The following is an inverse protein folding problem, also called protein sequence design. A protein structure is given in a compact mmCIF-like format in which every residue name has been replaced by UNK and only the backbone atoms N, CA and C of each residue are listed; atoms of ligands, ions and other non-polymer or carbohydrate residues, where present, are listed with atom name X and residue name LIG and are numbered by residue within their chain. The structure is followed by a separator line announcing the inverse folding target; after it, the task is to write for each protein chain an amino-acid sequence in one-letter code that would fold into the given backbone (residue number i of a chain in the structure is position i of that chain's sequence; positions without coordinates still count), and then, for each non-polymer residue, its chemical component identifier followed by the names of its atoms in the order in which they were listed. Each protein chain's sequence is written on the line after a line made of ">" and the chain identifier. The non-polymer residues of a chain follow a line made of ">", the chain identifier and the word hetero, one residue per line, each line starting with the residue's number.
data_IF_077389203610
#
_entry.id   IF_077389203610
#
_cell.length_a   1.000
_cell.length_b   1.000
_cell.length_c   1.000
_cell.angle_alpha   90.00
_cell.angle_beta   90.00
_cell.angle_gamma   90.00
#
_symmetry.space_group_name_H-M   'P 1'
#
loop_
_entity.id
_entity.type
_entity.pdbx_description
1 polymer ?
#
# COMPACT_ATOMS: atom_id res chain seq x y z
N UNK A 1 50.21 -36.21 -6.75
CA UNK A 1 49.40 -35.54 -6.88
C UNK A 1 49.30 -34.37 -8.01
N UNK A 2 49.14 -34.33 -9.11
CA UNK A 2 49.58 -32.91 -10.15
C UNK A 2 48.47 -31.56 -9.92
N UNK A 3 49.06 -30.67 -9.80
CA UNK A 3 48.56 -29.08 -9.63
C UNK A 3 49.02 -28.81 -11.20
N UNK A 4 47.61 -28.35 -11.49
CA UNK A 4 47.95 -27.38 -13.11
C UNK A 4 47.49 -26.15 -12.39
N UNK A 5 48.14 -24.85 -12.69
CA UNK A 5 47.88 -23.80 -12.20
C UNK A 5 47.04 -23.07 -13.89
N UNK A 6 46.12 -22.32 -14.07
CA UNK A 6 46.02 -21.88 -14.86
C UNK A 6 45.65 -20.10 -14.89
N UNK A 7 46.28 -19.57 -15.13
CA UNK A 7 45.89 -17.71 -15.19
C UNK A 7 45.23 -17.64 -16.03
N UNK A 8 44.31 -16.49 -15.33
CA UNK A 8 42.58 -16.01 -15.89
C UNK A 8 41.66 -16.67 -16.74
N UNK A 9 41.72 -17.68 -16.46
CA UNK A 9 41.03 -18.81 -17.28
C UNK A 9 39.07 -17.94 -17.83
N UNK A 10 38.81 -18.11 -19.09
CA UNK A 10 37.47 -17.63 -19.62
C UNK A 10 36.73 -18.80 -18.93
N UNK A 11 35.28 -17.98 -18.61
CA UNK A 11 34.18 -18.88 -17.91
C UNK A 11 33.67 -20.36 -18.51
N UNK A 12 34.35 -20.11 -19.86
CA UNK A 12 33.63 -21.69 -20.85
C UNK A 12 34.61 -22.89 -20.09
N UNK A 13 35.60 -22.55 -19.62
CA UNK A 13 37.27 -23.13 -19.80
C UNK A 13 36.81 -23.80 -17.89
N UNK A 14 36.74 -22.69 -17.08
CA UNK A 14 36.01 -22.69 -16.13
C UNK A 14 34.81 -24.56 -15.78
N UNK A 15 33.77 -23.93 -16.65
CA UNK A 15 32.85 -24.64 -16.55
C UNK A 15 32.52 -25.81 -17.44
N UNK A 16 33.07 -25.97 -17.79
CA UNK A 16 34.20 -27.25 -18.52
C UNK A 16 35.14 -28.07 -17.97
N UNK A 17 35.87 -27.61 -17.02
CA UNK A 17 36.84 -28.20 -15.78
C UNK A 17 35.56 -28.80 -15.15
N UNK A 18 34.46 -27.59 -14.54
CA UNK A 18 34.12 -28.07 -13.08
C UNK A 18 32.69 -29.27 -13.98
N UNK A 19 32.85 -29.49 -15.28
CA UNK A 19 31.58 -30.39 -15.62
C UNK A 19 32.37 -31.95 -15.31
N UNK A 20 34.11 -31.88 -15.13
CA UNK A 20 34.73 -33.46 -15.18
C UNK A 20 34.97 -33.46 -14.16
N UNK A 21 34.45 -33.27 -12.81
CA UNK A 21 34.41 -33.05 -11.80
C UNK A 21 36.09 -33.31 -11.29
N UNK A 22 36.62 -32.30 -11.72
CA UNK A 22 37.74 -31.72 -10.94
C UNK A 22 37.49 -30.72 -10.23
N UNK A 23 38.64 -30.84 -9.15
CA UNK A 23 38.35 -30.14 -7.80
C UNK A 23 39.13 -28.85 -7.95
N UNK A 24 38.61 -27.88 -8.26
CA UNK A 24 38.97 -26.75 -8.84
C UNK A 24 39.05 -25.21 -7.91
N UNK A 25 40.01 -24.81 -7.39
CA UNK A 25 39.83 -23.65 -6.70
C UNK A 25 40.68 -22.36 -7.56
N UNK A 26 39.81 -21.11 -7.66
CA UNK A 26 39.93 -20.15 -8.66
C UNK A 26 39.59 -19.01 -7.82
N UNK A 27 40.96 -18.71 -7.10
CA UNK A 27 41.20 -17.03 -6.23
C UNK A 27 40.64 -16.15 -6.98
N UNK A 28 40.26 -15.21 -6.51
CA UNK A 28 39.52 -13.90 -6.97
C UNK A 28 40.41 -12.81 -6.48
N UNK A 29 40.26 -11.82 -8.11
CA UNK A 29 41.76 -10.77 -7.67
C UNK A 29 41.06 -9.98 -6.29
N UNK A 30 39.59 -9.61 -6.31
CA UNK A 30 38.67 -8.93 -5.59
C UNK A 30 38.30 -9.79 -4.31
N UNK A 31 38.31 -9.54 -3.23
CA UNK A 31 37.44 -10.01 -2.24
C UNK A 31 36.14 -9.95 -1.67
N UNK A 32 35.59 -8.86 -2.45
CA UNK A 32 34.42 -8.11 -1.87
C UNK A 32 33.84 -7.77 -3.58
N UNK A 33 32.39 -8.27 -3.98
CA UNK A 33 31.81 -7.75 -5.11
C UNK A 33 30.35 -7.60 -4.64
N UNK A 34 30.05 -6.51 -5.04
CA UNK A 34 28.73 -5.55 -4.47
C UNK A 34 27.65 -6.27 -6.05
N UNK A 35 26.15 -6.70 -5.13
CA UNK A 35 24.91 -7.32 -5.85
C UNK A 35 24.83 -6.22 -6.74
N UNK A 36 24.77 -4.83 -6.72
CA UNK A 36 24.69 -4.31 -8.27
C UNK A 36 25.86 -4.47 -9.20
N UNK A 37 26.57 -5.26 -9.29
CA UNK A 37 27.52 -5.53 -10.66
C UNK A 37 26.99 -6.86 -11.41
N UNK A 38 26.07 -7.45 -10.62
CA UNK A 38 25.68 -8.79 -11.01
C UNK A 38 24.22 -9.47 -10.88
N UNK A 39 23.93 -8.45 -10.42
CA UNK A 39 22.16 -8.57 -10.01
C UNK A 39 21.22 -7.35 -10.67
N UNK A 40 20.27 -7.80 -11.01
CA UNK A 40 19.40 -6.60 -11.56
C UNK A 40 18.15 -6.90 -11.13
N UNK A 41 17.29 -6.08 -9.93
CA UNK A 41 15.92 -5.89 -9.26
C UNK A 41 14.92 -5.12 -9.30
N UNK A 42 14.03 -4.87 -10.08
CA UNK A 42 13.17 -3.85 -10.20
C UNK A 42 11.79 -4.17 -10.29
N UNK A 43 10.76 -3.37 -9.33
CA UNK A 43 9.12 -3.56 -9.12
C UNK A 43 8.58 -3.09 -9.78
N UNK A 44 7.18 -3.18 -10.13
CA UNK A 44 6.52 -2.68 -11.20
C UNK A 44 5.56 -2.42 -10.12
N UNK A 45 4.97 -1.42 -9.69
CA UNK A 45 4.16 -1.18 -8.82
C UNK A 45 2.39 -1.06 -9.90
N UNK A 46 1.31 -1.39 -8.53
CA UNK A 46 0.28 -1.36 -9.52
C UNK A 46 -0.15 -0.10 -10.28
N UNK A 47 -0.77 0.13 -10.85
CA UNK A 47 -1.60 1.17 -11.26
C UNK A 47 -2.25 2.53 -10.97
N UNK A 48 -2.87 2.41 -9.61
CA UNK A 48 -3.34 3.42 -8.75
C UNK A 48 -2.63 3.97 -7.92
N UNK A 49 -1.02 4.15 -7.63
CA UNK A 49 -0.15 4.66 -7.50
C UNK A 49 0.65 6.03 -8.30
N UNK A 50 0.00 5.67 -9.70
CA UNK A 50 0.37 6.76 -10.74
C UNK A 50 -0.77 6.99 -11.61
N UNK A 51 -1.83 7.04 -10.91
CA UNK A 51 -3.28 7.56 -11.78
C UNK A 51 -4.22 8.20 -10.46
N UNK A 52 -4.81 9.36 -11.36
CA UNK A 52 -5.18 10.37 -11.08
C UNK A 52 -5.64 10.20 -9.37
N UNK A 53 -6.22 8.86 -8.38
CA UNK A 53 -6.72 9.03 -7.36
C UNK A 53 -5.65 9.27 -6.26
N UNK A 54 -4.15 9.57 -7.01
CA UNK A 54 -3.48 9.57 -5.66
C UNK A 54 -2.88 11.16 -6.20
N UNK A 55 -3.32 11.61 -6.68
CA UNK A 55 -3.05 13.19 -7.32
C UNK A 55 -3.60 14.20 -6.00
N UNK A 56 -3.01 15.31 -6.13
CA UNK A 56 -3.40 16.55 -5.08
C UNK A 56 -4.46 16.66 -5.65
N UNK A 57 -4.63 17.53 -7.15
CA UNK A 57 -6.09 17.38 -7.80
C UNK A 57 -7.13 16.76 -7.67
N UNK A 58 -7.17 15.49 -7.61
CA UNK A 58 -8.26 14.63 -6.95
C UNK A 58 -8.53 14.39 -5.32
N UNK A 59 -7.04 14.56 -4.18
CA UNK A 59 -7.85 14.98 -3.33
C UNK A 59 -8.71 16.52 -3.06
N UNK A 60 -8.60 17.19 -3.81
CA UNK A 60 -8.81 18.66 -3.60
C UNK A 60 -10.01 19.14 -4.38
N UNK A 61 -10.27 17.74 -4.84
CA UNK A 61 -11.57 18.12 -5.61
C UNK A 61 -12.86 17.45 -4.49
N UNK A 62 -12.44 16.07 -3.99
CA UNK A 62 -12.92 15.55 -2.95
C UNK A 62 -13.24 15.93 -1.33
N UNK A 63 -12.38 17.69 -1.65
CA UNK A 63 -12.57 18.52 -0.50
C UNK A 63 -13.65 19.37 -0.37
N UNK A 64 -14.74 18.98 0.41
CA UNK A 64 -15.63 19.82 0.37
C UNK A 64 -16.14 20.70 1.90
N UNK A 65 -15.76 21.88 2.42
CA UNK A 65 -15.44 22.69 3.27
C UNK A 65 -17.46 22.84 3.96
N UNK A 66 -18.22 22.70 3.27
CA UNK A 66 -19.86 22.99 3.67
C UNK A 66 -20.35 21.60 4.61
N UNK A 67 -19.50 20.46 4.07
CA UNK A 67 -20.18 19.05 4.43
C UNK A 67 -19.57 18.21 5.52
N UNK A 68 -17.88 18.18 5.78
CA UNK A 68 -17.31 17.53 6.90
C UNK A 68 -17.94 17.07 8.22
N UNK A 69 -18.87 18.00 8.37
CA UNK A 69 -19.57 17.75 9.94
C UNK A 69 -20.58 17.56 9.92
N UNK A 70 -21.41 17.68 8.79
CA UNK A 70 -23.36 17.87 8.73
C UNK A 70 -23.63 16.45 8.20
N UNK A 71 -22.72 15.54 7.69
CA UNK A 71 -23.03 14.08 7.12
C UNK A 71 -23.16 12.86 8.19
N UNK A 72 -23.98 11.87 8.38
CA UNK A 72 -24.33 11.26 9.05
C UNK A 72 -23.12 10.41 9.00
N UNK A 73 -22.63 9.25 9.75
CA UNK A 73 -20.81 8.98 10.37
C UNK A 73 -20.76 7.45 9.00
N UNK A 74 -22.03 7.55 8.07
CA UNK A 74 -21.72 6.47 6.60
C UNK A 74 -21.59 6.94 5.41
N UNK A 75 -21.83 8.46 5.34
CA UNK A 75 -22.08 9.27 4.09
C UNK A 75 -20.58 9.04 3.91
N UNK A 76 -19.97 8.64 2.12
CA UNK A 76 -18.99 9.03 1.70
C UNK A 76 -17.98 10.23 1.95
N UNK A 77 -18.76 10.98 1.25
CA UNK A 77 -18.58 12.31 1.13
C UNK A 77 -17.80 13.04 2.97
N UNK A 78 -17.65 12.77 3.69
CA UNK A 78 -17.46 12.92 5.01
C UNK A 78 -16.26 12.07 5.13
N UNK A 79 -15.45 11.19 4.60
CA UNK A 79 -14.58 10.94 4.72
C UNK A 79 -13.78 10.61 3.11
N UNK A 80 -14.06 10.54 1.84
CA UNK A 80 -13.53 10.77 1.13
C UNK A 80 -11.90 11.10 0.43
N UNK A 81 -11.89 12.22 0.83
CA UNK A 81 -10.62 13.19 0.66
C UNK A 81 -9.36 12.35 1.92
N UNK A 82 -9.89 12.54 2.64
CA UNK A 82 -9.20 11.34 4.13
C UNK A 82 -8.76 9.91 3.30
N UNK A 83 -9.36 9.29 2.98
CA UNK A 83 -8.86 7.92 2.45
C UNK A 83 -8.51 8.37 1.14
N UNK A 84 -8.70 9.02 -0.03
CA UNK A 84 -7.44 9.13 -1.28
C UNK A 84 -6.28 9.63 -0.65
N UNK A 85 -6.30 10.69 0.35
CA UNK A 85 -4.93 11.21 0.97
C UNK A 85 -4.17 9.58 1.70
N UNK A 86 -4.86 9.16 2.46
CA UNK A 86 -4.19 8.01 3.17
C UNK A 86 -3.67 7.32 1.57
N UNK A 87 -4.45 6.52 0.61
CA UNK A 87 -3.80 5.84 -0.22
C UNK A 87 -2.45 7.00 -1.03
N UNK A 88 -2.63 8.05 -1.37
CA UNK A 88 -1.35 8.75 -2.15
C UNK A 88 -0.18 8.57 -0.73
N UNK A 89 -0.48 8.52 0.39
CA UNK A 89 0.46 8.25 1.30
C UNK A 89 1.36 6.44 1.64
N UNK A 90 -0.07 6.52 1.39
CA UNK A 90 0.82 4.98 1.31
C UNK A 90 1.29 4.53 -0.03
N UNK A 91 0.71 4.45 -0.83
CA UNK A 91 1.63 4.30 -2.62
C UNK A 91 3.51 5.07 -1.79
N UNK A 92 3.39 6.61 -1.51
CA UNK A 92 4.33 6.71 -1.92
C UNK A 92 5.68 6.62 -0.98
N UNK A 93 4.74 5.92 0.57
CA UNK A 93 5.72 5.37 1.60
C UNK A 93 6.40 3.77 1.12
N UNK A 94 5.17 3.08 0.68
CA UNK A 94 5.04 1.69 -0.11
C UNK A 94 6.58 1.79 -0.85
N UNK A 95 6.42 2.95 -2.00
CA UNK A 95 7.92 2.79 -2.81
C UNK A 95 9.15 3.20 -2.55
N UNK A 96 8.85 4.09 -1.57
CA UNK A 96 10.08 5.01 -1.12
C UNK A 96 10.83 3.46 0.04
N UNK A 97 10.51 2.83 0.53
CA UNK A 97 10.34 1.95 1.50
C UNK A 97 11.04 0.74 0.24
N UNK A 98 10.34 0.60 -0.86
CA UNK A 98 10.98 -0.62 -1.77
C UNK A 98 12.03 -0.24 -2.08
N UNK A 99 12.23 1.41 -2.47
CA UNK A 99 13.76 1.83 -2.99
C UNK A 99 14.82 2.03 -1.87
N UNK A 100 14.43 2.38 -0.74
CA UNK A 100 15.61 2.05 0.16
C UNK A 100 15.88 0.81 0.45
N UNK A 101 15.43 -0.29 0.91
CA UNK A 101 15.60 -1.87 0.63
C UNK A 101 16.30 -2.54 -0.50
N UNK A 102 16.08 -1.77 -1.74
CA UNK A 102 16.72 -2.08 -2.94
C UNK A 102 17.94 -1.53 -2.79
N UNK A 103 18.14 -0.06 -2.45
CA UNK A 103 19.66 0.47 -2.35
C UNK A 103 20.29 -0.03 -1.00
N UNK A 104 20.19 -0.57 0.07
CA UNK A 104 20.30 -1.08 0.73
C UNK A 104 21.13 -2.35 -0.04
N UNK A 105 20.12 -3.62 -0.54
CA UNK A 105 20.02 -4.73 -1.09
C UNK A 105 21.89 -4.41 -2.27
N UNK A 106 21.60 -3.48 -3.09
CA UNK A 106 22.67 -3.13 -4.04
C UNK A 106 23.97 -3.02 -3.44
N UNK A 107 24.05 -2.28 -2.34
CA UNK A 107 24.94 -1.69 -1.84
C UNK A 107 26.27 -3.08 -0.86
N UNK A 108 24.89 -3.68 -0.49
CA UNK A 108 25.81 -5.13 -0.03
C UNK A 108 26.85 -5.93 -0.85
N UNK A 109 27.67 -6.73 -0.19
CA UNK A 109 28.77 -7.10 -0.76
C UNK A 109 29.02 -8.65 -0.51
N UNK A 110 29.14 -9.21 -1.50
CA UNK A 110 29.31 -10.44 -0.88
C UNK A 110 30.88 -10.82 -0.77
N UNK A 111 31.33 -11.52 0.23
CA UNK A 111 32.85 -11.33 0.86
C UNK A 111 33.59 -12.83 0.77
N UNK A 112 34.52 -13.02 -0.60
CA UNK A 112 34.56 -14.22 -0.78
C UNK A 112 36.02 -13.83 -1.27
N UNK A 113 37.06 -14.48 -0.56
CA UNK A 113 38.71 -14.64 -1.85
C UNK A 113 38.35 -16.13 -2.73
N UNK A 114 37.51 -16.96 -2.94
CA UNK A 114 37.68 -18.08 -3.78
C UNK A 114 36.54 -17.54 -4.50
N UNK A 115 36.42 -18.04 -6.01
CA UNK A 115 35.55 -18.05 -6.94
C UNK A 115 33.93 -18.73 -6.16
N UNK A 116 33.14 -18.45 -6.01
CA UNK A 116 31.89 -19.68 -5.72
C UNK A 116 31.12 -20.17 -7.41
N UNK A 117 30.90 -21.39 -7.33
CA UNK A 117 30.66 -22.14 -7.83
C UNK A 117 28.98 -21.38 -8.62
N UNK A 118 28.63 -21.51 -10.03
CA UNK A 118 27.51 -20.66 -10.14
C UNK A 118 26.29 -21.23 -9.47
N UNK A 119 25.98 -22.51 -9.35
CA UNK A 119 24.49 -23.29 -8.58
C UNK A 119 25.15 -22.49 -7.58
N UNK A 120 25.92 -22.47 -6.69
CA UNK A 120 25.73 -22.12 -5.44
C UNK A 120 25.88 -20.31 -5.10
N UNK A 121 26.41 -19.31 -6.18
CA UNK A 121 25.66 -18.03 -6.56
C UNK A 121 24.33 -17.98 -6.85
N UNK A 122 24.01 -19.04 -7.93
CA UNK A 122 22.72 -18.40 -8.27
C UNK A 122 21.95 -18.97 -6.93
N UNK A 123 21.95 -19.84 -5.97
CA UNK A 123 21.16 -20.10 -4.95
C UNK A 123 21.11 -18.85 -3.75
N UNK A 124 22.65 -18.59 -3.31
CA UNK A 124 22.36 -17.52 -2.40
C UNK A 124 21.83 -16.26 -2.88
N UNK A 125 22.06 -15.56 -4.18
CA UNK A 125 21.21 -14.65 -5.03
C UNK A 125 19.67 -14.69 -4.55
N UNK A 126 19.19 -15.67 -5.25
CA UNK A 126 17.68 -15.91 -5.52
C UNK A 126 17.32 -15.83 -3.40
N UNK A 127 18.14 -16.35 -2.93
CA UNK A 127 17.92 -16.63 -1.16
C UNK A 127 17.37 -14.95 -0.73
N UNK A 128 18.41 -14.14 -1.25
CA UNK A 128 18.66 -13.05 -0.74
C UNK A 128 17.87 -11.93 -1.29
N UNK A 129 17.58 -12.26 -2.90
CA UNK A 129 16.01 -11.48 -3.51
C UNK A 129 14.74 -11.41 -2.68
N UNK A 130 14.52 -13.06 -2.42
CA UNK A 130 13.63 -13.19 -1.87
C UNK A 130 13.25 -12.82 -0.79
N UNK A 131 14.22 -12.44 0.13
CA UNK A 131 14.34 -12.00 1.50
C UNK A 131 14.20 -10.29 1.06
N UNK A 132 14.83 -9.32 0.29
CA UNK A 132 14.23 -7.87 -0.21
C UNK A 132 13.08 -8.05 -0.68
N UNK A 133 12.79 -8.53 -1.41
CA UNK A 133 11.56 -8.36 -1.84
C UNK A 133 10.10 -8.87 -0.98
N UNK A 134 10.54 -9.49 0.34
CA UNK A 134 9.35 -9.29 1.73
C UNK A 134 9.79 -8.44 2.56
N UNK A 135 10.95 -7.71 3.29
CA UNK A 135 11.50 -6.84 3.54
C UNK A 135 11.01 -5.62 3.78
N UNK A 136 10.94 -5.25 2.76
CA UNK A 136 10.40 -3.50 2.41
C UNK A 136 8.64 -3.73 2.50
N UNK A 137 7.97 -4.91 1.59
CA UNK A 137 6.16 -5.06 1.76
C UNK A 137 5.67 -5.34 3.44
N UNK A 138 7.29 -5.82 4.44
CA UNK A 138 6.79 -6.35 5.67
C UNK A 138 6.96 -5.24 6.87
N UNK A 139 8.19 -4.30 6.53
CA UNK A 139 8.78 -3.45 7.22
C UNK A 139 7.39 -1.91 7.16
N UNK A 140 6.76 -1.95 6.75
CA UNK A 140 5.35 -0.98 5.58
C UNK A 140 4.33 -1.68 6.49
N UNK A 141 3.83 -2.89 6.34
CA UNK A 141 2.71 -3.49 7.02
C UNK A 141 2.96 -3.53 8.96
N UNK A 142 4.44 -3.60 9.32
CA UNK A 142 4.48 -3.50 10.44
C UNK A 142 4.34 -2.27 11.19
N UNK A 143 5.00 -1.22 10.36
CA UNK A 143 4.57 0.34 10.39
C UNK A 143 3.31 0.64 10.59
N UNK A 144 2.07 0.40 9.82
CA UNK A 144 0.96 0.44 9.68
C UNK A 144 0.58 0.04 10.90
N UNK A 145 0.31 -1.28 11.35
CA UNK A 145 -0.17 -1.83 12.32
C UNK A 145 0.11 -1.31 13.84
N UNK A 146 1.71 -0.93 13.55
CA UNK A 146 2.28 0.17 15.14
C UNK A 146 1.41 1.53 14.98
N UNK A 147 1.31 2.06 13.88
CA UNK A 147 0.77 3.63 13.83
C UNK A 147 -1.09 3.42 14.21
N UNK A 148 -1.81 2.21 13.57
CA UNK A 148 -2.97 1.98 14.18
C UNK A 148 -3.27 1.95 15.32
N UNK A 149 -2.42 0.73 16.06
CA UNK A 149 -2.08 0.94 17.49
C UNK A 149 -2.02 2.08 18.17
N UNK A 150 -1.03 2.49 17.99
CA UNK A 150 -0.41 3.88 18.35
C UNK A 150 -1.68 5.02 18.38
N UNK A 151 -2.35 4.98 17.02
CA UNK A 151 -3.89 5.82 17.11
C UNK A 151 -4.72 5.33 18.27
N UNK A 152 -5.23 4.27 18.77
CA UNK A 152 -5.87 3.39 19.12
C UNK A 152 -5.92 3.44 20.44
N UNK A 153 -4.34 3.52 21.37
CA UNK A 153 -4.04 3.68 22.44
C UNK A 153 -3.94 4.54 23.37
N UNK A 154 -3.99 5.81 22.27
CA UNK A 154 -3.81 7.60 22.91
C UNK A 154 -5.26 8.03 22.70
N UNK A 155 -6.12 7.47 21.76
CA UNK A 155 -7.56 7.52 21.24
C UNK A 155 -7.36 8.62 20.48
N UNK A 156 -6.45 8.71 19.53
CA UNK A 156 -6.51 10.01 18.54
C UNK A 156 -7.35 10.44 17.73
N UNK A 157 -8.15 11.50 17.93
CA UNK A 157 -9.42 11.69 17.14
C UNK A 157 -9.12 12.25 15.41
N UNK A 158 -10.09 11.56 14.44
CA UNK A 158 -9.92 12.28 13.26
C UNK A 158 -10.91 13.27 12.93
N UNK A 159 -11.22 14.11 12.16
CA UNK A 159 -11.66 15.24 12.31
C UNK A 159 -13.56 14.98 11.24
N UNK A 160 -12.80 13.82 11.05
CA UNK A 160 -14.36 13.08 10.03
C UNK A 160 -14.86 12.51 11.17
N UNK A 161 -15.15 13.07 12.35
CA UNK A 161 -16.43 12.32 13.39
C UNK A 161 -16.82 10.76 13.23
N UNK A 162 -16.30 9.98 12.62
CA UNK A 162 -16.31 8.54 12.18
C UNK A 162 -16.15 7.42 13.60
N UNK A 163 -15.52 8.34 14.73
CA UNK A 163 -15.63 7.92 15.69
C UNK A 163 -15.84 8.64 17.31
N UNK A 164 -16.61 9.36 16.85
CA UNK A 164 -17.27 10.38 18.32
C UNK A 164 -17.98 11.54 17.18
N UNK A 165 -18.97 11.89 17.97
CA UNK A 165 -20.22 12.67 17.44
C UNK A 165 -20.14 14.35 18.55
N UNK A 166 -20.69 15.15 17.66
CA UNK A 166 -21.40 16.50 18.49
C UNK A 166 -22.50 16.66 18.68
N UNK A 167 -22.59 16.79 20.06
CA UNK A 167 -23.56 17.11 20.56
C UNK A 167 -23.70 18.66 20.43
N UNK A 168 -25.39 19.24 20.07
CA UNK A 168 -25.90 20.23 20.38
C UNK A 168 -26.55 20.71 21.97
N UNK A 169 -25.57 21.02 22.71
CA UNK A 169 -26.20 21.30 24.14
C UNK A 169 -26.52 23.04 24.19
N UNK A 170 -27.71 22.87 24.77
CA UNK A 170 -28.71 24.55 25.40
C UNK A 170 -28.50 24.61 26.83
N UNK A 171 -27.60 25.66 27.48
CA UNK A 171 -27.52 25.18 28.76
C UNK A 171 -28.41 26.61 28.75
N UNK A 172 -29.40 26.71 29.58
CA UNK A 172 -30.36 27.27 29.90
C UNK A 172 -29.96 28.68 31.11
N UNK A 173 -29.00 27.94 31.78
CA UNK A 173 -28.00 28.89 32.98
C UNK A 173 -27.20 29.91 32.11
N UNK A 174 -26.66 29.35 31.15
CA UNK A 174 -26.01 30.26 30.37
C UNK A 174 -26.80 31.15 29.40
N UNK A 175 -28.11 31.04 28.44
CA UNK A 175 -28.23 31.42 27.55
C UNK A 175 -27.39 31.10 26.59
N UNK A 176 -26.87 30.30 26.44
CA UNK A 176 -25.17 30.01 25.43
C UNK A 176 -25.67 28.49 24.97
N UNK A 177 -25.55 28.48 23.41
CA UNK A 177 -25.77 27.10 22.78
C UNK A 177 -24.27 26.99 22.68
N UNK A 178 -23.85 25.54 22.67
CA UNK A 178 -22.34 24.71 22.66
C UNK A 178 -22.26 23.59 21.65
N UNK A 179 -21.87 23.62 20.87
CA UNK A 179 -21.33 22.06 20.79
C UNK A 179 -20.25 21.49 21.79
N UNK A 180 -21.01 20.21 21.97
CA UNK A 180 -20.41 19.65 22.91
C UNK A 180 -19.68 18.64 22.52
N UNK A 181 -18.08 17.95 22.55
CA UNK A 181 -18.02 17.13 22.09
C UNK A 181 -18.66 15.36 22.78
N UNK A 182 -19.72 14.92 22.00
CA UNK A 182 -19.83 13.98 23.28
C UNK A 182 -19.55 12.44 22.85
N UNK A 183 -18.90 11.95 23.81
CA UNK A 183 -19.06 10.40 24.05
C UNK A 183 -20.26 9.48 23.44
N UNK A 184 -20.82 9.44 22.31
CA UNK A 184 -21.78 8.91 21.56
C UNK A 184 -20.94 8.10 21.19
N UNK A 185 -21.31 6.76 21.14
CA UNK A 185 -20.91 5.58 20.65
C UNK A 185 -21.32 5.53 19.21
N UNK A 186 -20.29 5.82 18.25
CA UNK A 186 -20.46 5.66 16.87
C UNK A 186 -20.86 3.92 16.69
N UNK A 187 -22.11 3.93 16.67
CA UNK A 187 -22.25 2.00 15.78
C UNK A 187 -22.51 2.35 14.35
N UNK A 188 -22.22 0.90 13.67
CA UNK A 188 -22.19 0.35 12.56
C UNK A 188 -22.83 -1.25 12.53
N UNK A 189 -23.76 -1.15 11.68
CA UNK A 189 -24.86 -2.10 11.45
C UNK A 189 -24.02 -3.10 10.86
N UNK A 190 -23.82 -4.35 11.53
CA UNK A 190 -22.96 -5.46 10.29
C UNK A 190 -23.91 -6.50 9.24
N UNK A 191 -23.52 -7.45 9.12
CA UNK A 191 -24.18 -8.10 8.58
C UNK A 191 -24.89 -9.30 8.51
N UNK A 192 -24.04 -9.91 9.81
CA UNK A 192 -25.05 -10.87 10.93
C UNK A 192 -26.55 -9.92 11.95
N UNK A 193 -26.74 -8.49 11.80
CA UNK A 193 -27.62 -8.37 12.38
C UNK A 193 -26.72 -7.73 13.87
N UNK A 194 -25.68 -7.66 13.96
CA UNK A 194 -25.15 -7.03 15.04
C UNK A 194 -24.58 -5.85 14.63
N UNK A 195 -24.10 -4.93 16.00
CA UNK A 195 -23.54 -3.73 15.78
C UNK A 195 -22.19 -3.34 16.39
N UNK A 196 -21.78 -3.18 15.72
CA UNK A 196 -20.63 -2.84 16.05
C UNK A 196 -20.37 -1.24 16.86
N UNK A 197 -19.39 -1.17 18.19
CA UNK A 197 -19.16 -0.07 18.43
C UNK A 197 -18.01 0.47 18.07
N UNK A 198 -17.47 1.41 17.53
CA UNK A 198 -16.10 2.21 17.03
C UNK A 198 -15.38 2.70 18.49
N UNK A 199 -15.75 2.94 19.27
CA UNK A 199 -15.07 2.89 20.23
C UNK A 199 -14.44 2.20 20.91
N UNK A 200 -15.22 0.45 21.02
CA UNK A 200 -14.49 -0.48 21.64
C UNK A 200 -13.83 -1.30 20.58
N UNK A 201 -14.24 -1.12 19.50
CA UNK A 201 -13.72 -2.13 18.04
C UNK A 201 -13.46 -1.28 16.65
N UNK A 202 -12.08 -0.41 16.46
CA UNK A 202 -11.63 0.11 15.75
C UNK A 202 -11.34 -0.62 14.17
N UNK A 203 -11.41 -2.04 14.24
CA UNK A 203 -11.54 -2.55 12.72
C UNK A 203 -12.96 -2.82 12.05
N UNK A 204 -13.75 -2.02 12.48
CA UNK A 204 -15.31 -2.04 12.04
C UNK A 204 -15.75 -0.88 10.81
N UNK A 205 -16.19 -1.49 9.98
CA UNK A 205 -16.61 -1.14 8.64
C UNK A 205 -17.95 -1.29 8.19
N UNK A 206 -18.37 -0.20 7.74
CA UNK A 206 -19.84 -0.50 6.60
C UNK A 206 -19.63 0.21 5.38
N UNK A 207 -20.73 -0.26 4.40
CA UNK A 207 -20.71 -0.36 3.18
C UNK A 207 -20.52 1.73 2.87
N UNK A 208 -20.19 1.90 2.39
CA UNK A 208 -20.26 3.57 1.94
C UNK A 208 -21.23 4.28 1.11
N UNK A 209 -22.60 5.10 1.40
CA UNK A 209 -23.33 5.52 1.05
C UNK A 209 -23.44 7.07 1.02
N UNK A 210 -24.25 7.31 -0.27
CA UNK A 210 -24.48 8.97 -0.40
C UNK A 210 -25.65 8.89 0.22
N UNK A 211 -26.13 10.15 1.04
CA UNK A 211 -27.40 10.10 1.27
C UNK A 211 -28.21 11.20 0.95
N UNK A 212 -29.45 11.23 1.28
CA UNK A 212 -30.40 12.80 0.46
C UNK A 212 -29.95 13.52 1.89
N UNK A 213 -29.97 15.05 1.47
CA UNK A 213 -29.96 15.94 2.85
C UNK A 213 -31.22 16.60 2.94
N UNK A 214 -32.35 15.85 1.71
CA UNK A 214 -33.59 16.97 2.09
C UNK A 214 -34.38 16.34 2.93
N UNK A 215 -34.39 17.43 4.05
CA UNK A 215 -35.48 17.26 5.42
C UNK A 215 -35.64 16.17 5.92
N UNK A 216 -35.29 15.90 6.92
CA UNK A 216 -35.68 15.46 8.34
C UNK A 216 -35.91 13.60 7.99
N UNK A 217 -35.43 13.07 6.68
CA UNK A 217 -35.14 11.13 6.80
C UNK A 217 -34.16 11.13 5.93
N UNK A 218 -33.34 10.70 6.74
CA UNK A 218 -31.76 10.71 5.79
C UNK A 218 -32.11 9.06 5.28
N UNK A 219 -32.46 9.08 3.85
CA UNK A 219 -33.16 8.04 2.79
C UNK A 219 -31.55 7.84 1.87
N UNK A 220 -31.01 6.97 2.26
CA UNK A 220 -30.33 6.19 1.30
C UNK A 220 -30.50 6.37 -0.33
N UNK A 221 -29.46 7.66 -0.82
CA UNK A 221 -29.40 7.49 -2.89
C UNK A 221 -29.16 6.74 -3.09
N UNK A 222 -27.83 5.92 -2.35
CA UNK A 222 -26.75 4.59 -3.18
C UNK A 222 -26.40 4.48 -1.78
N UNK A 223 -26.07 2.76 -2.31
CA UNK A 223 -24.99 2.17 -1.65
C UNK A 223 -23.64 2.25 -2.83
N UNK A 224 -22.26 2.54 -2.14
CA UNK A 224 -21.15 2.58 -2.67
C UNK A 224 -20.66 0.85 -3.10
N UNK A 225 -20.84 -0.11 -3.77
CA UNK A 225 -20.33 -1.27 -3.71
C UNK A 225 -18.87 -0.88 -3.86
N UNK A 226 -18.38 -1.78 -2.89
CA UNK A 226 -16.49 -1.93 -3.11
C UNK A 226 -15.98 -0.36 -2.39
N UNK A 227 -16.82 -0.01 -1.50
CA UNK A 227 -16.06 1.04 -0.79
C UNK A 227 -16.79 1.07 0.58
N UNK A 228 -15.83 1.60 1.53
CA UNK A 228 -16.58 1.27 2.68
C UNK A 228 -15.90 2.52 3.63
N UNK A 229 -17.02 2.58 4.96
CA UNK A 229 -16.40 3.56 6.09
C UNK A 229 -16.12 2.85 7.02
N UNK A 230 -15.44 3.19 7.68
CA UNK A 230 -14.79 2.38 8.68
C UNK A 230 -14.80 3.46 10.37
N UNK A 231 -14.34 2.78 11.17
CA UNK A 231 -14.32 3.94 12.30
C UNK A 231 -12.81 4.73 12.13
N UNK A 232 -12.20 4.57 11.63
CA UNK A 232 -11.11 5.42 11.21
C UNK A 232 -11.03 5.79 9.39
N UNK A 233 -10.22 6.67 9.02
CA UNK A 233 -10.11 6.71 7.83
C UNK A 233 -9.34 5.83 7.13
N UNK A 234 -7.67 5.54 7.99
CA UNK A 234 -6.90 4.05 7.80
C UNK A 234 -7.77 2.95 7.73
N UNK A 235 -8.94 2.22 8.14
CA UNK A 235 -9.63 1.46 8.45
C UNK A 235 -10.83 1.37 7.14
N UNK A 236 -11.43 2.82 6.75
CA UNK A 236 -12.48 2.72 5.33
C UNK A 236 -11.36 2.50 4.24
N UNK A 237 -9.96 2.90 4.47
CA UNK A 237 -9.58 2.57 2.89
C UNK A 237 -9.16 1.31 2.95
N UNK A 238 -8.84 0.75 4.06
CA UNK A 238 -8.18 -0.86 4.05
C UNK A 238 -9.13 -2.06 4.00
N UNK A 239 -10.54 -1.44 4.34
CA UNK A 239 -11.71 -2.14 4.09
C UNK A 239 -12.61 -2.39 2.50
N UNK A 240 -12.04 -1.18 1.96
CA UNK A 240 -12.49 -0.93 0.50
C UNK A 240 -11.61 -1.66 -0.47
N UNK A 241 -12.25 -1.87 -1.80
CA UNK A 241 -11.75 -2.50 -2.62
C UNK A 241 -11.55 -1.73 -3.80
N UNK A 242 -10.68 -2.52 -5.34
CA UNK A 242 -10.27 -1.64 -6.31
C UNK A 242 -11.23 -1.76 -7.72
N UNK A 243 -12.59 -2.31 -6.86
CA UNK A 243 -13.82 -1.98 -7.92
C UNK A 243 -14.18 -1.24 -8.64
N UNK A 244 -14.46 0.05 -8.07
CA UNK A 244 -14.70 1.46 -8.67
C UNK A 244 -13.54 2.28 -9.20
N UNK A 245 -12.74 1.86 -8.87
CA UNK A 245 -11.09 2.74 -9.16
C UNK A 245 -11.50 2.37 -10.85
N UNK A 246 -11.77 0.94 -11.30
CA UNK A 246 -11.97 0.75 -12.77
C UNK A 246 -13.41 0.87 -13.74
N UNK A 247 -14.45 1.68 -13.15
CA UNK A 247 -15.41 1.99 -13.27
C UNK A 247 -15.46 3.26 -13.23
N UNK A 248 -15.34 4.10 -14.73
CA UNK A 248 -15.36 5.50 -15.36
C UNK A 248 -17.21 5.96 -14.82
N UNK A 249 -17.96 5.31 -14.92
CA UNK A 249 -19.51 5.68 -14.53
C UNK A 249 -19.51 5.94 -12.95
N UNK A 250 -19.18 4.92 -12.58
CA UNK A 250 -19.03 5.28 -11.42
C UNK A 250 -18.40 6.31 -10.33
N UNK A 251 -17.17 6.53 -11.06
CA UNK A 251 -16.23 7.99 -10.94
C UNK A 251 -17.05 8.85 -11.85
N UNK A 252 -17.59 9.39 -12.37
CA UNK A 252 -18.72 10.18 -12.63
C UNK A 252 -19.55 10.50 -12.05
N UNK A 253 -20.29 9.35 -11.29
CA UNK A 253 -21.28 9.83 -10.48
C UNK A 253 -20.63 10.43 -9.36
N UNK A 254 -19.44 10.45 -8.62
CA UNK A 254 -18.96 11.02 -7.51
C UNK A 254 -18.22 12.58 -8.26
N UNK A 255 -18.73 12.65 -9.09
CA UNK A 255 -18.19 13.97 -9.68
C UNK A 255 -19.45 14.91 -9.77
N UNK A 256 -20.67 14.15 -10.01
CA UNK A 256 -21.78 15.23 -9.96
C UNK A 256 -22.19 15.30 -8.53
N UNK A 257 -22.11 14.41 -7.54
CA UNK A 257 -22.13 14.47 -6.26
C UNK A 257 -21.42 15.44 -5.29
N UNK A 258 -20.05 15.72 -6.22
CA UNK A 258 -19.35 17.11 -5.40
C UNK A 258 -19.58 18.18 -6.03
N UNK A 259 -20.02 18.25 -6.92
CA UNK A 259 -21.20 19.43 -7.80
C UNK A 259 -19.73 20.28 -8.78
N UNK A 260 -18.72 19.76 -9.06
CA UNK A 260 -17.56 20.08 -9.73
C UNK A 260 -17.21 19.75 -10.67
N UNK A 261 -18.14 19.97 -11.68
CA UNK A 261 -18.20 19.39 -12.95
C UNK A 261 -17.12 19.68 -14.50
N UNK A 262 -16.12 20.70 -14.14
CA UNK A 262 -15.09 20.95 -14.95
C UNK A 262 -13.80 19.83 -15.07
N UNK A 263 -13.67 19.58 -14.20
CA UNK A 263 -12.95 18.10 -13.77
C UNK A 263 -12.88 17.07 -14.87
N UNK A 264 -12.03 16.17 -15.40
CA UNK A 264 -12.14 15.36 -15.99
C UNK A 264 -10.51 14.72 -15.09
N UNK A 265 -11.12 13.36 -14.82
CA UNK A 265 -10.77 12.28 -14.32
C UNK A 265 -11.19 10.88 -14.58
N UNK A 266 -9.89 9.95 -15.00
CA UNK A 266 -10.19 8.75 -15.54
C UNK A 266 -9.87 7.86 -14.65
N UNK A 267 -10.97 7.13 -15.03
CA UNK A 267 -10.19 5.42 -14.21
C UNK A 267 -9.22 4.76 -14.50
N UNK A 268 -9.01 3.42 -13.62
CA UNK A 268 -7.82 2.59 -14.44
C UNK A 268 -7.96 1.73 -15.25
N UNK A 269 -6.95 1.65 -16.10
CA UNK A 269 -7.02 0.80 -17.43
C UNK A 269 -6.98 -0.74 -16.84
N UNK A 270 -8.77 -1.34 -17.40
CA UNK A 270 -8.62 -2.68 -17.31
C UNK A 270 -7.89 -3.31 -18.00
N UNK A 271 -6.98 -2.66 -19.33
CA UNK A 271 -6.49 -3.86 -19.89
C UNK A 271 -5.26 -3.95 -19.52
N UNK A 272 -4.27 -3.32 -18.55
CA UNK A 272 -2.88 -3.56 -18.12
C UNK A 272 -3.26 -4.49 -16.95
N UNK A 273 -2.52 -5.71 -17.41
CA UNK A 273 -2.60 -6.89 -16.31
C UNK A 273 -2.17 -6.24 -14.85
N UNK A 274 -3.03 -7.07 -13.62
CA UNK A 274 -3.09 -6.80 -12.61
C UNK A 274 -2.93 -8.34 -12.06
N UNK A 275 -2.73 -8.46 -10.64
CA UNK A 275 -2.31 -9.51 -10.16
C UNK A 275 -3.27 -9.80 -9.03
N UNK A 276 -4.12 -8.16 -8.91
CA UNK A 276 -4.85 -8.39 -8.13
C UNK A 276 -6.59 -7.85 -9.10
N UNK A 277 -7.19 -9.07 -8.05
CA UNK A 277 -8.80 -9.24 -8.07
C UNK A 277 -9.48 -7.74 -8.26
N UNK A 278 -10.77 -7.16 -8.91
CA UNK A 278 -11.19 -6.24 -8.48
C UNK A 278 -11.62 -6.10 -7.28
N UNK A 279 -12.19 -7.58 -6.54
CA UNK A 279 -12.89 -7.48 -5.19
C UNK A 279 -11.56 -7.56 -4.55
N UNK A 280 -10.17 -7.67 -4.38
CA UNK A 280 -9.44 -7.69 -3.70
C UNK A 280 -9.41 -6.29 -2.68
N UNK A 281 -9.52 -6.38 -1.59
CA UNK A 281 -9.07 -5.32 -0.52
C UNK A 281 -7.85 -4.55 -0.34
N UNK A 282 -8.07 -3.08 -0.41
CA UNK A 282 -7.09 -2.38 -0.51
C UNK A 282 -5.72 -2.71 0.42
N UNK A 283 -6.66 -3.62 2.04
CA UNK A 283 -5.53 -4.23 2.86
C UNK A 283 -4.45 -4.65 2.13
N UNK A 284 -5.04 -5.95 1.69
CA UNK A 284 -4.45 -7.06 0.46
C UNK A 284 -3.24 -5.75 -0.25
N UNK A 285 -3.86 -5.33 -1.22
CA UNK A 285 -2.82 -4.52 -1.74
C UNK A 285 -1.84 -3.96 -1.36
N UNK A 286 -2.08 -2.69 -0.19
CA UNK A 286 -0.89 -2.31 0.55
C UNK A 286 -0.01 -3.36 1.22
N UNK A 287 -0.19 -4.34 1.64
CA UNK A 287 0.59 -5.54 2.17
C UNK A 287 1.44 -6.02 1.48
N UNK A 288 1.25 -5.96 -0.05
CA UNK A 288 2.21 -6.55 -0.95
C UNK A 288 2.89 -5.42 -1.32
N UNK A 289 2.89 -4.32 -1.07
CA UNK A 289 3.68 -2.80 -1.27
C UNK A 289 3.14 -2.25 -2.56
N UNK A 290 1.66 -2.57 -2.52
CA UNK A 290 1.43 -2.09 -4.21
C UNK A 290 2.14 -2.78 -5.42
N UNK A 291 3.29 -3.63 -5.16
CA UNK A 291 3.86 -4.39 -6.49
C UNK A 291 3.20 -5.82 -6.67
N UNK A 292 3.07 -5.36 -8.38
CA UNK A 292 2.31 -6.51 -9.05
C UNK A 292 3.24 -7.73 -9.72
N UNK A 293 5.04 -6.94 -10.08
CA UNK A 293 5.73 -8.67 -10.19
C UNK A 293 7.04 -7.42 -10.33
N UNK A 294 7.90 -8.40 -10.11
CA UNK A 294 9.20 -8.17 -10.22
C UNK A 294 10.24 -8.79 -11.51
N UNK A 295 11.25 -7.69 -11.91
CA UNK A 295 11.93 -7.98 -12.74
C UNK A 295 12.97 -8.69 -12.20
N UNK A 296 13.74 -9.91 -12.61
CA UNK A 296 15.01 -9.74 -11.78
C UNK A 296 15.96 -10.69 -12.78
N UNK A 297 17.18 -10.35 -12.87
CA UNK A 297 17.88 -10.99 -14.13
C UNK A 297 19.40 -11.13 -12.79
N UNK A 298 19.92 -12.01 -13.26
CA UNK A 298 21.44 -12.71 -12.27
C UNK A 298 22.34 -12.63 -13.30
N UNK A 299 23.38 -11.86 -13.09
CA UNK A 299 24.32 -12.57 -14.31
C UNK A 299 25.98 -13.12 -13.73
N UNK A 300 25.73 -14.27 -13.87
CA UNK A 300 26.89 -14.97 -13.30
C UNK A 300 28.22 -14.56 -13.87
N UNK A 301 28.32 -14.46 -15.45
CA UNK A 301 29.50 -13.67 -16.04
C UNK A 301 29.86 -12.42 -15.90
N UNK A 302 29.56 -11.57 -15.21
CA UNK A 302 29.95 -10.33 -14.51
C UNK A 302 30.52 -10.58 -12.77
N UNK A 303 29.76 -11.44 -12.65
CA UNK A 303 30.59 -11.80 -11.44
C UNK A 303 31.96 -12.91 -11.44
N UNK A 304 31.50 -13.88 -12.22
CA UNK A 304 33.12 -13.81 -12.63
C UNK A 304 34.25 -13.79 -13.27
N UNK A 305 33.96 -12.47 -13.85
CA UNK A 305 34.88 -11.59 -14.19
C UNK A 305 35.80 -10.61 -13.02
N UNK A 306 35.12 -10.97 -12.09
CA UNK A 306 36.32 -10.46 -11.06
C UNK A 306 37.45 -10.74 -10.79
#
# INVERSE_FOLDING_TARGET
>A
MIRIEIKNPTIDLYEKLAANNYSIECDCSETFVSHKEFISLQPIYHQVCSSDFVTQRWIDYLYDSTKHSFYLHADFRSTAMQQFQLLAIFCQLSIQETEDDLDLFFHTEIISGKLMSKDFLLADAYSRINASKRNAPDAFDYTLIFTREMIAGNVLLSSTATIFQFNFQYSDSLSEARWVLANGDVTFNQSDKSFCICKEQFTCSTPAVFLDNSDNASAYLYIIDGWYIGCRPIDSLLSSTLKNFYNQTMINSLLQVFNNTSSNFTCLDANKESIFHLNTTLSTIIKSGFIEKWIEKINYSLYFNR
#
